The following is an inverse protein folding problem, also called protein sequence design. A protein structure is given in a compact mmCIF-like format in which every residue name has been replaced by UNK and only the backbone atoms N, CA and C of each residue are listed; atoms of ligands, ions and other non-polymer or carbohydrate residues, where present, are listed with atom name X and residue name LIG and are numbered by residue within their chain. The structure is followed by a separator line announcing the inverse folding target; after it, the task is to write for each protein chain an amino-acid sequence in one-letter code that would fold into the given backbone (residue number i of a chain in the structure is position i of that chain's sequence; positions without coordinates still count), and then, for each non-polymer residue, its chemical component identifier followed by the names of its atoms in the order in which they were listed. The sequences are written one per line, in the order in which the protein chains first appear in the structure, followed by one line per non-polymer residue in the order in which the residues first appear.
data_IF_562567228177
#
_entry.id   IF_562567228177
#
_cell.length_a   1.000
_cell.length_b   1.000
_cell.length_c   1.000
_cell.angle_alpha   90.00
_cell.angle_beta   90.00
_cell.angle_gamma   90.00
#
_symmetry.space_group_name_H-M   'P 1'
#
loop_
_entity.id
_entity.type
_entity.pdbx_description
1 polymer ?
#
# COMPACT_ATOMS: atom_id res chain seq x y z
N UNK A 1 13.27 -12.33 -9.97
CA UNK A 1 11.92 -11.92 -9.81
C UNK A 1 12.39 -10.10 -9.99
N UNK A 2 11.84 -9.45 -10.42
CA UNK A 2 11.51 -7.67 -10.17
C UNK A 2 11.18 -7.70 -8.71
N UNK A 3 11.14 -6.47 -8.36
CA UNK A 3 11.18 -5.67 -7.22
C UNK A 3 9.63 -5.01 -7.30
N UNK A 4 8.90 -4.37 -7.16
CA UNK A 4 7.59 -3.30 -7.45
C UNK A 4 7.62 -2.50 -6.27
N UNK A 5 6.94 -1.42 -6.08
CA UNK A 5 7.03 -0.68 -4.64
C UNK A 5 5.97 -0.41 -4.93
N UNK A 6 4.70 0.01 -3.99
CA UNK A 6 3.68 -0.42 -4.06
C UNK A 6 3.22 0.84 -2.48
N UNK A 7 2.39 2.07 -3.37
CA UNK A 7 2.19 2.73 -2.39
C UNK A 7 0.15 2.54 -2.58
N UNK A 8 -0.07 2.46 -1.05
CA UNK A 8 -0.97 2.37 -0.54
C UNK A 8 -1.63 3.56 0.19
N UNK A 9 -2.65 3.77 -0.09
CA UNK A 9 -3.49 5.31 0.53
C UNK A 9 -4.27 5.04 1.48
N UNK A 10 -4.73 5.44 2.89
CA UNK A 10 -5.47 5.24 3.77
C UNK A 10 -6.48 6.57 4.44
N UNK A 11 -7.62 6.17 3.87
CA UNK A 11 -8.25 7.45 4.34
C UNK A 11 -8.98 6.97 5.42
N UNK A 12 -9.23 8.05 6.62
CA UNK A 12 -10.09 7.93 7.83
C UNK A 12 -10.38 9.61 7.73
N UNK A 13 -12.00 9.91 7.31
CA UNK A 13 -12.58 11.14 7.70
C UNK A 13 -11.25 12.43 6.66
N UNK A 14 -10.84 13.22 7.37
CA UNK A 14 -9.91 14.17 6.80
C UNK A 14 -8.51 13.80 6.46
N UNK A 15 -7.78 12.77 7.62
CA UNK A 15 -6.90 11.99 7.40
C UNK A 15 -6.16 11.03 6.21
N UNK A 16 -5.45 11.44 5.52
CA UNK A 16 -4.73 10.87 4.76
C UNK A 16 -3.57 9.95 4.48
N UNK A 17 -3.44 8.81 5.07
CA UNK A 17 -1.86 8.26 4.73
C UNK A 17 -1.47 7.62 3.56
N UNK A 18 -0.43 7.54 3.81
CA UNK A 18 0.30 6.78 2.75
C UNK A 18 1.14 5.58 3.32
N UNK A 19 1.22 4.07 2.86
CA UNK A 19 2.11 3.32 3.49
C UNK A 19 2.28 3.18 2.04
N UNK A 20 4.48 2.61 2.60
CA UNK A 20 4.72 1.87 0.82
C UNK A 20 5.38 0.44 1.59
N UNK A 21 5.04 0.00 0.36
CA UNK A 21 5.95 -1.43 0.49
C UNK A 21 6.74 -2.09 -0.57
N UNK A 22 7.44 -3.12 0.12
CA UNK A 22 8.46 -3.74 -1.36
C UNK A 22 8.35 -5.25 -1.71
N UNK A 23 7.78 -5.68 -2.42
CA UNK A 23 7.61 -6.62 -2.92
C UNK A 23 8.46 -7.31 -3.98
N UNK A 24 8.32 -8.59 -4.21
CA UNK A 24 8.73 -9.36 -5.44
C UNK A 24 7.64 -10.06 -6.08
N UNK A 25 7.67 -9.86 -7.48
CA UNK A 25 6.67 -10.30 -8.15
C UNK A 25 6.80 -10.48 -9.40
N UNK A 26 6.63 -11.56 -10.36
CA UNK A 26 6.65 -11.69 -11.60
C UNK A 26 6.82 -10.63 -12.84
N UNK A 27 5.46 -9.40 -12.69
CA UNK A 27 5.37 -8.52 -13.37
C UNK A 27 4.25 -7.71 -12.90
N UNK A 28 4.19 -6.27 -13.14
CA UNK A 28 3.11 -5.67 -12.35
C UNK A 28 1.56 -6.28 -12.33
N UNK A 29 1.23 -6.92 -12.82
CA UNK A 29 -0.40 -7.50 -12.98
C UNK A 29 0.01 -8.56 -11.63
N UNK A 30 0.60 -9.34 -11.45
CA UNK A 30 1.01 -9.93 -10.32
C UNK A 30 1.49 -9.19 -8.90
N UNK A 31 2.26 -8.22 -9.05
CA UNK A 31 2.17 -7.06 -7.96
C UNK A 31 1.24 -6.31 -7.53
N UNK A 32 -0.05 -6.21 -8.95
CA UNK A 32 -1.02 -5.73 -8.14
C UNK A 32 -1.88 -6.66 -7.56
N UNK A 33 -2.24 -8.04 -7.71
CA UNK A 33 -3.00 -8.89 -7.51
C UNK A 33 -2.23 -9.11 -5.89
N UNK A 34 -1.00 -9.04 -5.49
CA UNK A 34 -0.38 -9.03 -4.13
C UNK A 34 -0.85 -8.32 -3.49
N UNK A 35 -1.07 -6.86 -3.90
CA UNK A 35 -0.88 -5.71 -2.65
C UNK A 35 -2.93 -5.78 -2.45
N UNK A 36 -3.38 -6.10 -3.80
CA UNK A 36 -4.86 -6.06 -3.20
C UNK A 36 -5.27 -7.02 -2.02
N UNK A 37 -4.73 -8.48 -2.33
CA UNK A 37 -5.23 -9.53 -1.45
C UNK A 37 -4.36 -9.06 0.19
N UNK A 38 -3.23 -8.49 0.06
CA UNK A 38 -2.79 -7.89 1.34
C UNK A 38 -3.87 -6.57 1.90
N UNK A 39 -4.35 -5.87 1.45
CA UNK A 39 -5.15 -5.00 1.04
C UNK A 39 -6.35 -5.56 2.03
N UNK A 40 -6.91 -6.23 1.83
CA UNK A 40 -8.27 -7.12 1.98
C UNK A 40 -7.96 -7.28 3.33
N UNK A 41 -7.13 -7.68 3.86
CA UNK A 41 -6.41 -7.81 5.70
C UNK A 41 -5.73 -6.33 5.79
N UNK A 42 -5.72 -5.08 5.82
CA UNK A 42 -5.04 -4.20 6.16
C UNK A 42 -5.73 -4.12 7.14
N UNK A 43 -6.67 -4.20 7.92
CA UNK A 43 -7.22 -3.98 9.26
C UNK A 43 -8.13 -5.18 9.70
N UNK A 44 -7.54 -6.03 10.21
CA UNK A 44 -7.15 -7.37 10.73
C UNK A 44 -9.21 -7.70 11.90
N UNK A 45 -9.18 -6.52 12.24
CA UNK A 45 -10.33 -6.61 13.00
C UNK A 45 -11.72 -6.75 12.25
N UNK A 46 -11.87 -6.21 11.41
CA UNK A 46 -12.76 -5.93 10.20
C UNK A 46 -13.06 -7.60 9.24
N UNK A 47 -13.71 -8.47 9.44
CA UNK A 47 -13.97 -9.92 8.59
C UNK A 47 -14.60 -9.21 7.72
N UNK A 48 -15.74 -8.41 7.65
CA UNK A 48 -16.42 -8.12 6.27
C UNK A 48 -16.07 -6.89 5.71
N UNK A 49 -14.44 -6.53 4.97
CA UNK A 49 -14.65 -5.45 4.41
C UNK A 49 -14.98 -5.36 3.41
N UNK A 50 -15.85 -4.77 2.27
CA UNK A 50 -16.50 -4.41 1.54
C UNK A 50 -14.87 -4.08 0.44
N UNK A 51 -15.56 -4.76 -0.88
CA UNK A 51 -14.51 -4.41 -2.16
C UNK A 51 -14.77 -3.18 -2.88
N UNK A 52 -13.85 -2.37 -3.06
CA UNK A 52 -14.12 -0.86 -3.91
C UNK A 52 -13.56 -0.78 -5.09
N UNK A 53 -13.50 0.14 -5.78
CA UNK A 53 -12.64 -0.01 -7.05
C UNK A 53 -10.93 0.42 -6.25
N UNK A 54 -9.99 -0.90 -6.63
CA UNK A 54 -8.56 -0.95 -5.97
C UNK A 54 -7.84 -0.80 -4.89
N UNK A 55 -9.52 -1.29 -4.17
CA UNK A 55 -8.91 -1.61 -2.65
C UNK A 55 -10.19 -2.13 -1.84
N UNK A 56 -10.15 -1.68 -0.65
CA UNK A 56 -11.42 -2.07 0.59
C UNK A 56 -11.71 -1.18 1.15
N UNK A 57 -13.28 -1.09 1.81
CA UNK A 57 -13.60 0.08 2.86
C UNK A 57 -13.83 -1.13 3.81
N UNK A 58 -13.48 -0.94 5.14
CA UNK A 58 -13.25 -0.95 6.09
C UNK A 58 -14.62 -0.41 7.04
N UNK A 59 -15.10 -0.93 8.40
CA UNK A 59 -15.82 -0.29 9.07
C UNK A 59 -17.42 0.77 8.58
N UNK A 60 -17.68 -0.05 7.75
CA UNK A 60 -19.33 0.64 6.69
C UNK A 60 -18.26 2.11 6.37
N UNK A 61 -17.41 2.07 5.46
CA UNK A 61 -16.85 3.25 4.98
C UNK A 61 -16.14 4.33 5.90
N UNK A 62 -15.65 4.07 6.89
CA UNK A 62 -15.08 4.71 7.97
C UNK A 62 -13.71 5.01 7.48
N UNK A 63 -12.95 4.01 7.02
CA UNK A 63 -11.97 3.88 6.54
C UNK A 63 -11.77 3.32 4.79
N UNK A 64 -10.99 4.14 3.86
CA UNK A 64 -10.71 3.67 2.61
C UNK A 64 -9.31 3.50 2.66
N UNK A 65 -9.12 2.21 2.04
CA UNK A 65 -7.77 1.80 1.89
C UNK A 65 -7.74 1.50 -0.01
N UNK A 66 -6.77 2.27 -0.66
CA UNK A 66 -6.47 2.19 -1.95
C UNK A 66 -5.25 1.92 -2.52
N UNK A 67 -5.21 1.05 -3.59
CA UNK A 67 -3.74 1.09 -4.53
C UNK A 67 -3.71 2.22 -5.23
N UNK A 68 -2.60 2.83 -4.70
CA UNK A 68 -2.13 4.25 -5.22
C UNK A 68 -0.96 4.06 -6.46
N UNK A 69 -0.11 3.31 -6.46
CA UNK A 69 0.53 3.35 -7.07
C UNK A 69 1.19 1.76 -7.05
N UNK A 70 1.71 1.62 -8.16
CA UNK A 70 2.34 0.57 -8.13
C UNK A 70 3.65 0.52 -9.58
N UNK A 71 5.16 0.15 -9.35
CA UNK A 71 5.94 0.91 -10.30
C UNK A 71 7.35 -0.18 -9.70
N UNK A 72 8.14 -0.80 -11.00
CA UNK A 72 8.81 -1.22 -10.75
C UNK A 72 10.23 -0.79 -10.41
N UNK A 73 10.74 -1.38 -8.92
CA UNK A 73 11.56 -0.12 -8.85
C UNK A 73 12.97 -1.55 -8.46
N UNK A 74 14.01 -1.24 -7.62
CA UNK A 74 15.15 -1.66 -7.29
C UNK A 74 15.46 -1.85 -5.40
N UNK A 75 16.03 -2.72 -4.72
CA UNK A 75 15.82 -2.66 -3.48
C UNK A 75 16.69 -1.50 -3.01
N UNK A 76 17.35 -0.86 -3.71
CA UNK A 76 18.28 0.22 -3.44
C UNK A 76 17.47 1.35 -3.12
N UNK A 77 16.64 1.85 -4.63
CA UNK A 77 15.90 2.94 -4.47
C UNK A 77 14.66 2.95 -3.59
N UNK A 78 14.25 1.78 -3.14
CA UNK A 78 13.34 1.44 -2.10
C UNK A 78 13.97 2.00 -0.99
N UNK A 79 15.30 1.59 -0.70
CA UNK A 79 16.06 2.22 0.54
C UNK A 79 16.21 3.55 0.89
N UNK A 80 16.85 4.22 -0.54
CA UNK A 80 16.94 5.39 -0.30
C UNK A 80 15.40 6.19 -0.15
N UNK A 81 14.73 5.82 -0.31
CA UNK A 81 13.15 6.75 -0.10
C UNK A 81 13.14 6.44 1.27
N UNK A 82 13.35 5.21 2.03
CA UNK A 82 13.32 5.34 3.28
C UNK A 82 13.79 5.93 4.12
N UNK A 83 15.30 6.15 3.67
CA UNK A 83 16.05 6.66 4.63
C UNK A 83 15.85 8.11 4.26
N UNK A 84 15.99 8.83 3.12
CA UNK A 84 15.54 10.43 2.83
C UNK A 84 14.02 10.87 3.80
N UNK A 85 13.04 9.62 3.90
CA UNK A 85 11.66 9.76 4.86
C UNK A 85 12.49 9.81 6.01
N UNK A 86 12.99 8.96 6.63
CA UNK A 86 13.57 9.04 7.60
C UNK A 86 14.24 9.67 8.84
N UNK A 87 15.52 10.49 7.33
CA UNK A 87 16.52 11.64 7.75
C UNK A 87 15.31 13.06 7.94
N UNK A 88 14.19 13.10 6.94
CA UNK A 88 13.52 13.87 7.02
C UNK A 88 12.41 14.18 8.72
N UNK A 89 12.29 13.00 8.60
CA UNK A 89 11.30 13.22 10.33
C UNK A 89 12.31 13.01 11.51
N UNK A 90 13.57 13.36 11.49
CA UNK A 90 14.38 13.47 12.88
C UNK A 90 14.68 14.88 12.85
N UNK A 91 14.34 15.57 11.42
CA UNK A 91 15.18 16.68 11.58
C UNK A 91 14.08 17.80 12.12
#
# INVERSE_FOLDING_TARGET
MPDYWIKIAEREDEDLRHHHYLIAAKDEREARKIALKFMERFIDDDENPEKIDDGYAFYNNAILVKLADVKETTKEQFKDFLLKTHTINLT
#
